data_IF_677094965078
#
_entry.id   IF_677094965078
#
_cell.length_a   1.000
_cell.length_b   1.000
_cell.length_c   1.000
_cell.angle_alpha   90.00
_cell.angle_beta   90.00
_cell.angle_gamma   90.00
#
_symmetry.space_group_name_H-M   'P 1'
#
loop_
_entity.id
_entity.type
_entity.pdbx_description
1 polymer ?
#
# COMPACT_ATOMS: atom_id res chain seq x y z
N UNK A 1 -27.72 0.26 11.41
CA UNK A 1 -26.93 -0.42 11.65
C UNK A 1 -25.89 0.09 11.91
N UNK A 2 -25.23 0.85 12.68
CA UNK A 2 -24.21 1.82 12.65
C UNK A 2 -22.89 0.76 13.72
N UNK A 3 -21.59 0.35 12.87
CA UNK A 3 -20.94 -0.02 13.33
C UNK A 3 -20.10 1.31 14.20
N UNK A 4 -19.86 1.15 15.45
CA UNK A 4 -19.23 2.20 16.27
C UNK A 4 -17.93 2.53 16.07
N UNK A 5 -17.47 3.22 15.06
CA UNK A 5 -16.14 3.13 14.31
C UNK A 5 -15.66 4.68 14.95
N UNK A 6 -14.17 4.51 15.17
CA UNK A 6 -13.30 5.40 15.60
C UNK A 6 -12.92 6.54 14.75
N UNK A 7 -13.38 7.99 14.80
CA UNK A 7 -12.60 9.00 13.58
C UNK A 7 -11.04 8.11 13.35
N UNK A 8 -10.57 7.60 14.74
CA UNK A 8 -9.06 7.31 14.52
C UNK A 8 -8.97 6.14 13.93
N UNK A 9 -9.74 5.02 13.45
CA UNK A 9 -10.01 3.74 13.10
C UNK A 9 -10.19 3.68 11.81
N UNK A 10 -10.92 4.72 11.23
CA UNK A 10 -11.59 5.66 9.81
C UNK A 10 -9.97 5.86 9.13
N UNK A 11 -9.71 6.81 9.82
CA UNK A 11 -8.25 7.53 9.03
C UNK A 11 -7.37 6.59 9.33
N UNK A 12 -7.13 5.16 9.85
CA UNK A 12 -5.75 4.28 9.42
C UNK A 12 -6.26 3.33 8.71
N UNK A 13 -7.59 3.22 8.61
CA UNK A 13 -7.99 2.05 7.59
C UNK A 13 -8.00 2.34 5.80
N UNK A 14 -8.28 4.14 5.79
CA UNK A 14 -8.06 4.63 4.95
C UNK A 14 -6.89 5.01 4.31
N UNK A 15 -5.65 5.21 5.28
CA UNK A 15 -4.56 5.17 4.86
C UNK A 15 -3.95 4.07 4.44
N UNK A 16 -4.01 2.50 5.32
CA UNK A 16 -3.81 1.44 4.91
C UNK A 16 -4.61 1.08 2.87
N UNK A 17 -5.38 1.73 3.01
CA UNK A 17 -6.16 1.52 1.41
C UNK A 17 -5.40 2.30 0.85
N UNK A 18 -5.14 3.17 0.73
CA UNK A 18 -4.69 4.65 -0.27
C UNK A 18 -2.95 3.73 -0.70
N UNK A 19 -2.11 3.41 0.24
CA UNK A 19 -1.14 3.08 0.53
C UNK A 19 -0.89 1.58 -0.39
N UNK A 20 -2.00 0.65 -0.58
CA UNK A 20 -2.03 -0.75 -1.11
C UNK A 20 -2.05 0.11 -2.71
N UNK A 21 -0.70 -0.82 -3.02
CA UNK A 21 -0.61 -1.21 -4.72
C UNK A 21 -1.53 -0.90 -5.94
N UNK A 22 -2.86 -1.75 -4.83
CA UNK A 22 -4.29 -1.97 -6.01
C UNK A 22 -4.59 0.05 -6.33
N UNK A 23 -4.65 0.21 -4.97
CA UNK A 23 -5.27 1.68 -5.39
C UNK A 23 -4.19 2.40 -5.87
N UNK A 24 -2.79 2.43 -5.91
CA UNK A 24 -2.03 3.20 -6.66
C UNK A 24 -1.78 2.96 -7.91
N UNK A 25 -1.83 2.03 -8.52
CA UNK A 25 -2.15 1.32 -9.69
C UNK A 25 -3.46 2.05 -10.35
N UNK A 26 -4.91 2.29 -9.70
CA UNK A 26 -6.06 2.61 -10.45
C UNK A 26 -5.59 4.16 -10.19
N UNK A 27 -4.60 4.71 -9.68
CA UNK A 27 -4.62 6.44 -9.63
C UNK A 27 -3.86 6.75 -11.15
N UNK A 28 -4.54 7.21 -12.28
CA UNK A 28 -4.10 7.24 -13.62
C UNK A 28 -4.34 8.64 -14.38
N UNK A 29 -4.20 9.48 -14.96
CA UNK A 29 -4.06 11.11 -15.82
C UNK A 29 -5.76 10.70 -16.13
N UNK A 30 -6.61 11.62 -15.87
CA UNK A 30 -7.81 11.62 -16.95
C UNK A 30 -8.87 10.71 -15.78
N UNK A 31 -8.41 9.83 -14.84
CA UNK A 31 -9.57 9.57 -13.94
C UNK A 31 -10.80 10.04 -13.24
N UNK A 32 -11.50 10.69 -13.29
CA UNK A 32 -12.41 10.63 -12.41
C UNK A 32 -12.81 10.40 -11.18
N UNK A 33 -12.41 11.29 -9.96
CA UNK A 33 -12.91 10.70 -8.76
C UNK A 33 -14.25 10.16 -8.52
N UNK A 34 -15.05 9.30 -7.68
CA UNK A 34 -16.49 9.45 -6.85
C UNK A 34 -16.08 9.69 -5.95
N UNK A 35 -17.45 10.57 -5.14
CA UNK A 35 -17.45 10.62 -3.75
C UNK A 35 -18.36 9.69 -3.36
N UNK A 36 -18.49 9.77 -2.09
CA UNK A 36 -19.13 8.92 -0.85
C UNK A 36 -20.88 8.56 -1.47
N UNK A 37 -21.10 9.65 -2.42
CA UNK A 37 -23.07 9.67 -2.45
C UNK A 37 -22.96 8.97 -4.25
N UNK A 38 -21.69 8.81 -4.56
CA UNK A 38 -21.41 8.41 -6.05
C UNK A 38 -21.16 9.52 -7.55
N UNK A 39 -21.48 10.55 -6.82
CA UNK A 39 -21.23 11.79 -7.74
C UNK A 39 -19.45 11.76 -8.17
N UNK A 40 -19.35 12.77 -9.84
CA UNK A 40 -17.66 12.73 -9.78
C UNK A 40 -17.09 13.64 -9.29
N UNK A 41 -16.16 13.80 -8.40
CA UNK A 41 -15.48 14.76 -7.42
C UNK A 41 -14.20 14.96 -7.89
N UNK A 42 -14.13 15.69 -9.26
CA UNK A 42 -13.21 16.35 -10.12
C UNK A 42 -12.09 15.11 -10.47
N UNK A 43 -11.38 15.99 -11.21
CA UNK A 43 -10.32 15.40 -12.35
C UNK A 43 -9.03 15.04 -11.65
N UNK A 44 -8.34 14.01 -11.39
CA UNK A 44 -7.02 13.41 -11.12
C UNK A 44 -5.76 14.21 -11.99
N UNK A 45 -5.29 15.41 -11.11
CA UNK A 45 -4.47 15.83 -11.70
C UNK A 45 -3.04 14.87 -12.06
N UNK A 46 -2.28 15.79 -12.85
CA UNK A 46 -0.94 15.28 -13.10
C UNK A 46 -0.29 14.71 -12.26
N UNK A 47 -0.01 16.02 -11.33
CA UNK A 47 0.91 15.84 -10.04
C UNK A 47 0.51 14.83 -9.19
N UNK A 48 -0.62 14.50 -9.39
CA UNK A 48 -1.19 12.95 -8.30
C UNK A 48 -0.75 11.92 -8.47
N UNK A 49 -0.69 11.84 -10.32
CA UNK A 49 -0.05 10.43 -10.64
C UNK A 49 1.35 10.04 -10.41
N UNK A 50 1.89 11.12 -10.89
CA UNK A 50 3.33 11.28 -10.86
C UNK A 50 3.57 10.45 -9.24
N UNK A 51 2.92 11.66 -8.28
CA UNK A 51 3.21 11.22 -6.64
C UNK A 51 2.88 9.73 -6.77
N UNK A 52 1.75 8.81 -7.25
CA UNK A 52 1.05 7.81 -6.84
C UNK A 52 2.40 6.89 -7.46
N UNK A 53 2.89 6.87 -8.66
CA UNK A 53 3.96 6.58 -9.46
C UNK A 53 5.02 6.14 -8.55
N UNK A 54 5.48 7.27 -8.12
CA UNK A 54 6.61 7.33 -6.95
C UNK A 54 6.64 6.55 -6.09
N UNK A 55 5.50 6.71 -5.44
CA UNK A 55 5.11 6.07 -4.27
C UNK A 55 4.93 4.18 -4.45
N UNK A 56 4.91 3.84 -5.72
CA UNK A 56 4.61 3.18 -6.03
C UNK A 56 6.40 1.99 -6.50
N UNK A 57 6.76 2.64 -6.76
CA UNK A 57 8.59 2.43 -7.00
C UNK A 57 8.75 2.06 -5.46
N UNK A 58 8.55 3.16 -4.23
CA UNK A 58 9.58 3.26 -3.10
C UNK A 58 8.70 1.98 -2.30
N UNK A 59 7.40 1.71 -2.60
CA UNK A 59 6.70 0.37 -2.09
C UNK A 59 7.53 -0.74 -2.29
N UNK A 60 7.14 -0.97 -3.18
CA UNK A 60 8.16 -1.92 -4.53
C UNK A 60 9.46 -2.51 -3.94
N UNK A 61 10.26 -1.08 -3.63
CA UNK A 61 11.81 -0.92 -3.36
C UNK A 61 12.03 -1.45 -1.88
N UNK A 62 10.92 -1.04 -1.01
CA UNK A 62 10.70 -1.47 0.70
C UNK A 62 10.33 -2.79 1.05
N UNK A 63 9.32 -3.19 -0.22
CA UNK A 63 8.93 -4.58 -0.12
C UNK A 63 10.13 -5.39 -0.66
N UNK A 64 10.97 -5.44 -1.85
CA UNK A 64 11.91 -6.25 -2.09
C UNK A 64 13.14 -6.25 -0.88
N UNK A 65 13.47 -4.80 -0.56
CA UNK A 65 14.47 -5.32 0.63
C UNK A 65 14.38 -5.79 1.99
N UNK A 66 12.92 -5.52 2.57
CA UNK A 66 12.33 -6.22 3.00
C UNK A 66 12.31 -8.13 3.03
N UNK A 67 12.19 -8.20 1.95
CA UNK A 67 12.03 -9.75 1.72
C UNK A 67 13.17 -10.15 1.88
N UNK A 68 14.34 -9.54 1.34
CA UNK A 68 15.65 -10.15 1.34
C UNK A 68 16.10 -10.37 2.13
N UNK A 69 16.24 -9.59 3.27
CA UNK A 69 16.32 -9.68 4.53
C UNK A 69 15.46 -10.66 5.43
N UNK A 70 14.59 -10.84 5.42
CA UNK A 70 13.84 -12.19 5.80
C UNK A 70 14.48 -13.65 5.18
N UNK A 71 14.63 -13.38 3.75
CA UNK A 71 15.52 -14.58 3.28
C UNK A 71 16.95 -14.84 3.63
N UNK A 72 17.35 -13.87 4.18
CA UNK A 72 18.69 -14.46 4.70
C UNK A 72 18.35 -14.92 6.27
N UNK A 73 17.60 -14.15 7.25
CA UNK A 73 17.29 -14.69 8.41
C UNK A 73 16.81 -16.25 8.77
N UNK A 74 15.75 -16.65 6.98
CA UNK A 74 15.32 -17.83 7.21
C UNK A 74 16.40 -18.88 6.87
N UNK A 75 17.33 -18.54 6.29
CA UNK A 75 18.39 -18.94 6.00
C UNK A 75 19.30 -19.59 6.97
N UNK A 76 19.51 -18.73 7.36
CA UNK A 76 20.39 -18.56 8.82
C UNK A 76 19.85 -19.78 9.80
N UNK A 77 18.39 -19.28 10.21
CA UNK A 77 17.94 -19.90 11.20
C UNK A 77 17.49 -21.53 10.53
N UNK A 78 17.56 -21.58 9.58
CA UNK A 78 17.71 -23.48 8.93
C UNK A 78 19.03 -23.92 8.89
N UNK A 79 20.12 -23.28 8.77
CA UNK A 79 21.45 -23.81 8.82
C UNK A 79 21.66 -24.01 10.32
N UNK A 80 21.11 -23.23 11.39
CA UNK A 80 21.60 -23.38 12.53
C UNK A 80 20.51 -24.18 13.32
N UNK A 81 19.41 -24.80 13.12
CA UNK A 81 18.35 -26.09 13.11
C UNK A 81 19.45 -27.28 12.69
N UNK A 82 19.94 -27.50 11.02
CA UNK A 82 20.73 -28.80 11.02
C UNK A 82 21.83 -28.82 11.25
N UNK A 83 22.47 -28.26 12.32
CA UNK A 83 23.76 -28.07 12.92
C UNK A 83 23.49 -29.09 14.65
N UNK A 84 22.45 -29.24 14.81
CA UNK A 84 22.21 -29.97 16.11
C UNK A 84 21.50 -31.03 16.00
N UNK A 85 21.36 -31.83 14.71
CA UNK A 85 21.79 -33.53 14.46
C UNK A 85 22.66 -34.24 14.65
#
# INVERSE_FOLDING_TARGET
>A
GEMNLSKTQLRSALRLYTSSWRYLYGVKPGATRVDLDGNPCGELDEQHVEHARKQLEEAKARVQAQRAEQQAKKREAAAAAGEKE
#
